data_IF_398801423301
#
_entry.id   IF_398801423301
#
_cell.length_a   1.000
_cell.length_b   1.000
_cell.length_c   1.000
_cell.angle_alpha   90.00
_cell.angle_beta   90.00
_cell.angle_gamma   90.00
#
_symmetry.space_group_name_H-M   'P 1'
#
loop_
_entity.id
_entity.type
_entity.pdbx_description
1 polymer ?
#
# COMPACT_ATOMS: atom_id res chain seq x y z
N UNK A 1 -11.85 -5.75 19.98
CA UNK A 1 -11.31 -5.77 18.60
C UNK A 1 -10.79 -4.36 18.42
N UNK A 2 -9.64 -3.93 18.35
CA UNK A 2 -8.60 -3.35 18.18
C UNK A 2 -8.80 -2.25 16.84
N UNK A 3 -9.37 -1.86 16.37
CA UNK A 3 -9.84 -0.33 15.32
C UNK A 3 -7.94 0.11 15.13
N UNK A 4 -7.27 -0.29 14.44
CA UNK A 4 -6.22 0.28 13.96
C UNK A 4 -6.74 1.59 12.96
N UNK A 5 -6.63 2.86 13.73
CA UNK A 5 -6.78 4.06 12.52
C UNK A 5 -5.24 4.40 11.67
N UNK A 6 -5.40 4.37 10.45
CA UNK A 6 -4.24 4.73 9.81
C UNK A 6 -4.42 6.25 9.09
N UNK A 7 -3.54 6.88 9.35
CA UNK A 7 -3.73 8.27 9.22
C UNK A 7 -2.41 9.02 8.17
N UNK A 8 -2.84 9.21 6.78
CA UNK A 8 -1.86 9.26 5.76
C UNK A 8 -2.06 10.89 5.49
N UNK A 9 -1.13 11.56 5.31
CA UNK A 9 -0.93 12.90 4.92
C UNK A 9 -0.19 13.10 3.28
N UNK A 10 -0.97 13.41 2.22
CA UNK A 10 -0.95 13.60 0.74
C UNK A 10 0.64 14.63 0.96
N UNK A 11 1.50 14.29 0.17
CA UNK A 11 2.81 14.60 0.38
C UNK A 11 4.17 14.39 1.73
N UNK A 12 3.74 14.17 2.47
CA UNK A 12 3.94 13.84 3.50
C UNK A 12 4.85 11.94 3.39
N UNK A 13 5.85 12.35 4.31
CA UNK A 13 6.86 11.11 4.68
C UNK A 13 6.96 10.90 5.34
N UNK A 14 5.66 10.97 6.40
CA UNK A 14 5.43 9.87 7.19
C UNK A 14 3.99 9.29 7.11
N UNK A 15 3.63 8.26 7.73
CA UNK A 15 2.20 8.05 7.96
C UNK A 15 2.25 7.65 9.66
N UNK A 16 0.54 7.81 9.99
CA UNK A 16 0.46 6.83 10.97
C UNK A 16 -0.30 5.64 10.97
N UNK A 17 -0.10 4.48 11.74
CA UNK A 17 -0.41 3.52 11.36
C UNK A 17 -0.90 2.99 13.35
N UNK A 18 -1.61 3.30 13.66
CA UNK A 18 -2.45 3.10 14.78
C UNK A 18 -1.73 3.94 15.70
N UNK A 19 -0.99 4.06 16.77
CA UNK A 19 -0.19 4.68 17.87
C UNK A 19 1.52 4.83 17.13
N UNK A 20 1.84 4.03 15.84
CA UNK A 20 2.85 3.77 15.25
C UNK A 20 3.16 4.83 14.28
N UNK A 21 4.27 5.99 14.05
CA UNK A 21 4.32 6.38 13.43
C UNK A 21 5.47 5.59 12.27
N UNK A 22 5.01 5.37 11.05
CA UNK A 22 6.22 5.19 10.09
C UNK A 22 6.58 6.38 8.61
N UNK A 23 7.94 6.11 9.06
CA UNK A 23 8.88 6.64 8.11
C UNK A 23 8.34 5.93 6.32
N UNK A 24 8.10 7.12 5.51
CA UNK A 24 8.01 6.98 4.17
C UNK A 24 9.44 7.41 3.44
N UNK A 25 9.97 6.41 2.62
CA UNK A 25 10.94 6.56 1.78
C UNK A 25 11.16 7.39 0.84
N UNK A 26 9.41 7.56 -0.01
CA UNK A 26 9.04 8.42 -0.67
C UNK A 26 7.67 9.37 0.14
N UNK A 27 7.58 10.32 0.02
CA UNK A 27 6.28 10.67 0.15
C UNK A 27 5.28 10.12 -0.66
N UNK A 28 4.12 9.92 0.35
CA UNK A 28 2.80 9.33 -0.14
C UNK A 28 2.29 10.53 -1.39
N UNK A 29 1.37 10.02 -2.27
CA UNK A 29 0.54 10.90 -3.65
C UNK A 29 -0.64 10.22 -4.17
N UNK A 30 -1.30 11.22 -4.42
CA UNK A 30 -2.68 10.75 -5.06
C UNK A 30 -2.63 10.76 -6.32
N UNK A 31 -2.27 9.55 -7.02
CA UNK A 31 -2.66 9.23 -8.54
C UNK A 31 -3.71 10.21 -9.58
N UNK A 32 -3.39 9.73 -10.64
CA UNK A 32 -4.47 10.30 -11.40
C UNK A 32 -5.65 9.85 -11.79
N UNK A 33 -5.87 8.65 -10.58
CA UNK A 33 -7.49 7.88 -10.69
C UNK A 33 -7.83 8.42 -9.41
N UNK A 34 -7.05 9.30 -9.03
CA UNK A 34 -7.76 9.87 -7.17
C UNK A 34 -7.98 8.51 -6.14
N UNK A 35 -6.58 7.80 -6.62
CA UNK A 35 -6.29 7.13 -5.72
C UNK A 35 -4.89 7.35 -4.82
N UNK A 36 -5.08 7.13 -3.18
CA UNK A 36 -3.57 7.59 -2.38
C UNK A 36 -2.62 6.16 -2.61
N UNK A 37 -1.54 6.76 -3.47
CA UNK A 37 -0.67 5.70 -3.38
C UNK A 37 1.01 5.60 -2.37
N UNK A 38 1.17 4.41 -2.12
CA UNK A 38 2.24 4.66 -0.57
C UNK A 38 3.07 3.70 -1.21
N UNK A 39 4.52 4.07 -0.92
CA UNK A 39 5.97 2.82 -1.01
C UNK A 39 5.66 1.99 -0.21
N UNK A 40 5.62 1.32 -1.09
CA UNK A 40 5.25 0.02 -0.53
C UNK A 40 6.21 -0.60 0.77
N UNK A 41 7.35 -0.25 1.05
CA UNK A 41 8.62 -0.84 1.90
C UNK A 41 7.57 -0.21 3.62
N UNK A 42 7.24 1.10 3.12
CA UNK A 42 6.51 1.89 4.54
C UNK A 42 4.98 0.80 4.97
N UNK A 43 4.58 0.25 3.93
CA UNK A 43 3.20 -0.38 4.28
C UNK A 43 3.70 -1.57 4.99
N UNK A 44 4.58 -2.21 4.64
CA UNK A 44 4.91 -3.75 4.61
C UNK A 44 5.57 -3.64 6.41
N UNK A 45 6.66 -2.62 6.63
CA UNK A 45 7.20 -2.10 7.72
C UNK A 45 5.73 -1.89 8.77
N UNK A 46 4.45 -1.01 8.57
CA UNK A 46 3.95 -0.54 9.07
C UNK A 46 3.00 -1.82 9.32
N UNK A 47 2.30 -2.85 8.81
CA UNK A 47 1.72 -3.85 8.84
C UNK A 47 2.75 -5.32 9.58
N UNK A 48 4.32 -5.24 9.54
CA UNK A 48 4.87 -6.16 9.91
C UNK A 48 4.91 -7.57 8.78
N UNK A 49 5.02 -7.02 7.85
CA UNK A 49 4.68 -7.89 6.63
C UNK A 49 5.93 -7.97 5.90
N UNK A 50 6.11 -8.98 4.99
CA UNK A 50 7.65 -9.46 4.19
C UNK A 50 7.11 -8.84 2.65
N UNK A 51 8.13 -8.42 2.10
CA UNK A 51 7.96 -7.77 0.67
C UNK A 51 9.35 -8.68 -0.38
N UNK A 52 9.12 -9.30 -1.18
CA UNK A 52 10.10 -10.05 -2.00
C UNK A 52 9.83 -9.40 -3.59
N UNK A 53 10.42 -8.65 -4.24
CA UNK A 53 10.21 -7.85 -5.72
C UNK A 53 11.33 -8.87 -6.33
N UNK A 54 10.35 -9.20 -7.56
CA UNK A 54 10.61 -9.85 -9.05
C UNK A 54 10.78 -9.13 -9.76
N UNK A 55 12.23 -8.76 -10.47
CA UNK A 55 12.31 -7.70 -11.48
C UNK A 55 12.30 -8.58 -12.73
N UNK A 56 12.21 -10.14 -12.70
CA UNK A 56 11.69 -10.20 -14.30
C UNK A 56 10.56 -10.55 -14.41
N UNK A 57 10.10 -10.52 -13.88
CA UNK A 57 8.14 -10.63 -13.83
C UNK A 57 7.51 -9.27 -13.52
N UNK A 58 8.06 -7.85 -12.67
CA UNK A 58 7.80 -7.04 -12.48
C UNK A 58 6.88 -7.58 -11.06
N UNK A 59 6.77 -8.48 -10.49
CA UNK A 59 6.07 -8.98 -9.68
C UNK A 59 6.31 -8.28 -8.31
N UNK A 60 5.42 -8.31 -7.30
CA UNK A 60 5.74 -7.36 -5.79
C UNK A 60 5.10 -8.98 -4.92
N UNK A 61 5.52 -9.68 -4.59
CA UNK A 61 4.47 -10.73 -3.52
C UNK A 61 5.45 -9.92 -2.16
N UNK A 62 4.16 -9.83 -0.96
CA UNK A 62 3.79 -9.61 0.15
C UNK A 62 3.11 -10.65 0.87
N UNK A 63 4.03 -11.14 2.11
CA UNK A 63 3.43 -11.53 3.05
C UNK A 63 3.31 -11.29 4.09
N UNK A 64 1.94 -11.99 4.71
CA UNK A 64 1.60 -10.78 6.16
C UNK A 64 0.41 -12.00 6.35
N UNK A 65 1.19 -12.59 7.77
CA UNK A 65 0.70 -13.66 8.05
C UNK A 65 0.79 -14.81 7.78
N UNK A 66 -0.58 -15.40 7.52
CA UNK A 66 -1.17 -16.30 6.67
C UNK A 66 -1.44 -15.67 5.37
N UNK A 67 -1.66 -14.72 4.69
CA UNK A 67 -1.67 -14.32 3.21
C UNK A 67 -0.58 -14.35 2.42
N UNK A 68 -0.83 -14.46 1.55
CA UNK A 68 0.27 -14.42 0.33
C UNK A 68 -0.34 -13.61 -0.79
N UNK A 69 0.32 -12.35 -0.96
CA UNK A 69 -0.53 -11.30 -1.53
C UNK A 69 0.33 -11.14 -3.11
N UNK A 70 0.10 -11.60 -4.61
CA UNK A 70 1.11 -10.73 -5.53
C UNK A 70 0.37 -9.85 -6.12
N UNK A 71 0.95 -8.36 -6.62
CA UNK A 71 1.04 -7.93 -7.54
C UNK A 71 1.80 -7.56 -8.64
N UNK A 72 1.52 -7.79 -9.88
CA UNK A 72 2.24 -7.15 -10.72
C UNK A 72 2.08 -6.16 -11.64
N UNK A 73 3.17 -4.71 -11.44
CA UNK A 73 3.44 -3.37 -11.42
C UNK A 73 2.51 -3.06 -13.33
N UNK A 74 1.31 -2.51 -13.34
CA UNK A 74 0.31 -2.12 -14.32
C UNK A 74 -0.47 -2.91 -14.11
N UNK A 75 -0.48 -4.40 -13.80
CA UNK A 75 -1.93 -4.95 -13.50
C UNK A 75 -2.68 -4.33 -12.58
N UNK A 76 -4.05 -4.43 -12.84
CA UNK A 76 -4.96 -4.10 -12.04
C UNK A 76 -5.55 -4.95 -11.25
N UNK A 77 -4.93 -6.57 -11.51
CA UNK A 77 -5.06 -7.80 -10.75
C UNK A 77 -4.11 -8.23 -9.93
N UNK A 78 -4.43 -8.15 -8.81
CA UNK A 78 -3.87 -9.13 -7.50
C UNK A 78 -4.07 -10.79 -7.32
N UNK A 79 -3.41 -10.91 -6.69
CA UNK A 79 -3.75 -12.62 -5.94
C UNK A 79 -3.52 -12.62 -4.68
N UNK A 80 -4.49 -13.07 -3.89
CA UNK A 80 -4.47 -13.42 -2.92
C UNK A 80 -4.52 -14.72 -2.36
N UNK A 81 -3.72 -14.92 -1.90
CA UNK A 81 -3.23 -16.95 -1.58
C UNK A 81 -3.86 -17.43 -3.08
N UNK A 82 -3.48 -17.22 -3.96
CA UNK A 82 -3.41 -17.52 -5.47
C UNK A 82 -4.92 -17.38 -6.15
N UNK A 83 -5.77 -16.62 -5.49
CA UNK A 83 -7.16 -16.23 -5.84
C UNK A 83 -7.08 -14.42 -6.37
N UNK A 84 -7.50 -13.98 -7.76
CA UNK A 84 -7.50 -13.06 -8.13
C UNK A 84 -8.42 -12.36 -7.64
N UNK A 85 -8.31 -11.21 -7.10
CA UNK A 85 -9.51 -9.86 -7.01
C UNK A 85 -8.38 -9.03 -7.93
N UNK A 86 -9.48 -8.25 -8.35
CA UNK A 86 -9.47 -6.73 -8.68
C UNK A 86 -9.23 -5.68 -7.83
N UNK A 87 -8.17 -4.74 -8.29
CA UNK A 87 -7.28 -3.41 -7.58
C UNK A 87 -8.50 -2.41 -8.09
N UNK A 88 -8.55 -1.20 -7.36
CA UNK A 88 -8.91 -0.14 -7.91
C UNK A 88 -7.81 0.54 -9.23
N UNK A 89 -6.70 0.33 -8.67
CA UNK A 89 -5.77 1.15 -8.90
C UNK A 89 -5.00 -0.26 -9.54
N UNK A 90 -3.78 0.39 -10.65
CA UNK A 90 -3.04 -0.66 -10.52
C UNK A 90 -1.28 0.11 -9.61
N UNK A 91 -0.27 -1.12 -9.14
CA UNK A 91 1.07 -0.67 -8.73
C UNK A 91 1.89 -0.07 -9.45
N UNK A 92 2.66 1.04 -9.03
CA UNK A 92 3.29 1.38 -10.70
C UNK A 92 4.61 1.71 -10.12
N UNK A 93 6.03 1.76 -10.41
CA UNK A 93 7.02 1.88 -10.00
C UNK A 93 7.43 3.73 -10.53
N UNK A 94 7.81 4.49 -9.67
CA UNK A 94 8.05 5.97 -9.43
C UNK A 94 9.43 5.79 -8.71
N UNK A 95 10.28 6.69 -9.75
CA UNK A 95 11.30 7.40 -8.86
C UNK A 95 12.31 6.16 -7.86
N UNK A 96 11.99 4.43 -9.07
CA UNK A 96 12.65 3.85 -8.82
C UNK A 96 12.15 2.84 -6.99
N UNK A 97 10.66 3.31 -7.13
CA UNK A 97 10.27 2.83 -6.14
C UNK A 97 9.13 2.17 -6.15
N UNK A 98 8.50 1.25 -5.77
CA UNK A 98 7.02 0.74 -6.01
C UNK A 98 5.70 1.05 -5.20
N UNK A 99 5.38 1.68 -5.66
CA UNK A 99 4.06 2.32 -5.21
C UNK A 99 2.73 1.58 -5.11
N UNK A 100 1.83 1.40 -4.46
CA UNK A 100 0.68 0.33 -4.10
C UNK A 100 -0.47 1.35 -3.57
N UNK A 101 -1.26 0.93 -4.23
CA UNK A 101 -2.39 1.49 -3.57
C UNK A 101 -3.15 1.29 -1.98
N UNK A 102 -2.70 1.46 -1.06
CA UNK A 102 -3.27 0.95 0.03
C UNK A 102 -4.14 0.98 0.71
N UNK A 103 -5.60 1.23 -0.19
CA UNK A 103 -6.55 0.39 0.42
C UNK A 103 -6.72 -0.52 -0.17
N UNK A 104 -6.28 -0.80 -1.43
CA UNK A 104 -6.57 -2.67 -2.39
C UNK A 104 -5.13 -3.11 -1.11
N UNK A 105 -4.09 -2.90 -1.09
CA UNK A 105 -3.24 -3.76 -0.09
C UNK A 105 -3.93 -3.83 1.46
N UNK A 106 -4.48 -2.78 1.83
CA UNK A 106 -4.89 -3.54 3.61
C UNK A 106 -6.39 -4.47 3.46
N UNK A 107 -7.16 -4.35 2.45
CA UNK A 107 -7.71 -5.32 1.88
C UNK A 107 -7.44 -6.67 1.65
N UNK A 108 -6.25 -6.49 1.00
CA UNK A 108 -5.61 -8.15 0.94
C UNK A 108 -4.94 -8.50 1.80
N UNK A 109 -4.56 -7.46 2.97
CA UNK A 109 -3.97 -7.97 4.29
C UNK A 109 -4.84 -8.48 5.07
N UNK A 110 -6.29 -8.31 4.49
CA UNK A 110 -7.25 -8.39 5.42
C UNK A 110 -7.94 -7.69 6.19
N UNK A 111 -7.54 -6.08 6.08
CA UNK A 111 -7.51 -5.48 7.53
C UNK A 111 -8.84 -4.66 7.34
N UNK A 112 -10.08 -5.24 8.05
CA UNK A 112 -11.13 -4.78 7.49
C UNK A 112 -11.56 -3.95 8.86
N UNK A 113 -10.77 -3.16 9.42
CA UNK A 113 -10.73 -2.16 10.75
C UNK A 113 -9.79 -1.22 10.55
N UNK A 114 -9.87 -0.86 9.33
CA UNK A 114 -8.84 0.84 9.39
C UNK A 114 -9.83 1.85 8.79
N UNK A 115 -9.85 2.78 9.81
CA UNK A 115 -10.21 4.46 9.31
C UNK A 115 -9.25 5.00 8.85
N UNK A 116 -9.40 5.59 7.82
CA UNK A 116 -8.33 6.15 6.57
C UNK A 116 -8.79 7.53 6.75
N UNK A 117 -7.96 8.14 7.07
CA UNK A 117 -7.94 9.71 7.14
C UNK A 117 -7.07 9.86 6.36
N UNK A 118 -7.16 10.87 4.87
CA UNK A 118 -6.17 11.32 4.04
C UNK A 118 -6.53 12.70 4.50
N UNK A 119 -5.51 13.43 4.67
CA UNK A 119 -5.76 15.08 4.59
C UNK A 119 -4.76 15.48 3.70
N UNK A 120 -5.53 15.79 2.41
CA UNK A 120 -5.03 16.53 1.45
C UNK A 120 -4.20 17.98 1.92
N UNK A 121 -3.55 18.07 2.19
CA UNK A 121 -2.73 19.55 2.03
C UNK A 121 -2.52 19.86 0.37
N UNK A 122 -3.72 20.19 0.17
CA UNK A 122 -4.17 21.30 -1.21
C UNK A 122 -3.11 21.78 -1.45
N UNK A 123 -1.94 21.87 -2.25
CA UNK A 123 -1.23 23.56 -2.60
C UNK A 123 -1.85 23.83 -3.73
N UNK A 124 -2.36 25.00 -3.31
CA UNK A 124 -3.23 26.38 -3.26
C UNK A 124 -2.07 26.97 -4.64
#
# INVERSE_FOLDING_TARGET
MTTKKVVITVGATTMAAGTATVTLDAPAYINAANYTMLPLRAITEAFGATVNWDDASKTVTIMGGQRIISMTIGSKTMYINGTPVAMNTAPEITSARTFVPVRDLANALGISNINWTETSNSYT
#
